data_IF_343914369374
#
_entry.id   IF_343914369374
#
_cell.length_a   1.000
_cell.length_b   1.000
_cell.length_c   1.000
_cell.angle_alpha   90.00
_cell.angle_beta   90.00
_cell.angle_gamma   90.00
#
_symmetry.space_group_name_H-M   'P 1'
#
loop_
_entity.id
_entity.type
_entity.pdbx_description
1 polymer ?
#
# COMPACT_ATOMS: atom_id res chain seq x y z
N UNK A 1 -4.98 -21.29 -0.68
CA UNK A 1 -3.72 -21.86 -1.01
C UNK A 1 -3.14 -21.80 0.11
N UNK A 2 -2.04 -22.67 0.31
CA UNK A 2 -0.98 -22.19 1.78
C UNK A 2 -0.65 -20.69 1.45
N UNK A 3 -0.64 -19.96 2.74
CA UNK A 3 -0.43 -18.77 3.24
C UNK A 3 1.30 -18.86 2.61
N UNK A 4 2.20 -18.37 2.16
CA UNK A 4 3.64 -18.15 2.29
C UNK A 4 4.79 -18.17 3.64
N UNK A 5 5.84 -18.73 3.42
CA UNK A 5 6.09 -18.74 5.20
C UNK A 5 6.77 -17.55 5.10
N UNK A 6 7.25 -16.81 4.23
CA UNK A 6 7.05 -15.73 4.20
C UNK A 6 6.37 -14.77 4.70
N UNK A 7 5.06 -14.34 4.89
CA UNK A 7 4.05 -13.96 5.80
C UNK A 7 3.81 -14.10 7.22
N UNK A 8 4.20 -15.44 7.28
CA UNK A 8 4.23 -15.86 8.98
C UNK A 8 5.55 -15.25 9.47
N UNK A 9 6.43 -15.47 8.29
CA UNK A 9 8.03 -14.84 9.13
C UNK A 9 7.78 -13.25 9.31
N UNK A 10 7.27 -12.56 8.25
CA UNK A 10 7.05 -11.29 8.58
C UNK A 10 6.08 -10.85 9.35
N UNK A 11 5.15 -11.21 9.31
CA UNK A 11 4.22 -11.26 11.11
C UNK A 11 4.73 -11.41 12.77
N UNK A 12 5.82 -12.38 12.64
CA UNK A 12 6.87 -12.66 13.76
C UNK A 12 7.57 -11.49 14.11
N UNK A 13 8.19 -11.16 12.82
CA UNK A 13 8.94 -10.31 13.41
C UNK A 13 8.37 -8.72 13.37
N UNK A 14 7.89 -8.33 12.82
CA UNK A 14 6.83 -7.14 13.33
C UNK A 14 6.42 -7.13 14.67
N UNK A 15 5.55 -8.51 15.57
CA UNK A 15 4.72 -8.60 16.52
C UNK A 15 6.01 -8.41 17.19
N UNK A 16 7.38 -9.06 17.02
CA UNK A 16 8.56 -8.83 18.04
C UNK A 16 9.13 -7.73 17.66
N UNK A 17 8.90 -6.79 16.89
CA UNK A 17 8.95 -5.02 16.92
C UNK A 17 8.35 -4.58 17.90
N UNK A 18 6.96 -4.62 17.90
CA UNK A 18 6.37 -4.05 18.64
C UNK A 18 6.48 -4.45 20.13
N UNK A 19 6.33 -5.54 20.52
CA UNK A 19 7.04 -6.17 21.77
C UNK A 19 8.69 -5.16 22.47
N UNK A 20 9.46 -5.16 21.59
CA UNK A 20 10.75 -4.88 21.81
C UNK A 20 10.60 -3.10 21.90
N UNK A 21 9.52 -2.09 21.25
CA UNK A 21 8.88 -1.24 21.41
C UNK A 21 8.12 -0.48 23.04
N UNK A 22 7.22 -1.56 22.78
CA UNK A 22 6.83 -1.33 24.13
C UNK A 22 7.66 -1.41 25.17
N UNK A 23 8.59 -2.36 25.31
CA UNK A 23 9.19 -2.44 26.36
C UNK A 23 10.49 -1.37 26.61
N UNK A 24 10.75 -0.60 25.36
CA UNK A 24 11.69 0.79 25.59
C UNK A 24 10.82 1.42 25.94
N UNK A 25 9.18 1.85 25.34
CA UNK A 25 8.40 2.72 25.42
C UNK A 25 7.99 2.75 27.00
N UNK A 26 8.39 1.66 28.14
CA UNK A 26 8.10 1.71 29.58
C UNK A 26 9.30 1.97 30.15
N UNK A 27 10.26 2.51 29.59
CA UNK A 27 11.90 2.39 30.34
C UNK A 27 12.08 3.95 29.69
N UNK A 28 11.40 4.78 28.64
CA UNK A 28 11.93 5.74 28.21
C UNK A 28 10.55 6.59 27.62
N UNK A 29 10.74 7.94 28.22
CA UNK A 29 9.53 9.15 27.88
C UNK A 29 8.91 8.98 26.34
N UNK A 30 7.43 9.15 26.53
CA UNK A 30 7.18 9.07 25.45
C UNK A 30 7.19 10.33 24.47
N UNK A 31 8.29 10.28 24.00
CA UNK A 31 8.72 11.51 23.16
C UNK A 31 7.89 11.41 21.51
N UNK A 32 7.95 12.96 21.37
CA UNK A 32 7.45 12.33 19.46
C UNK A 32 7.94 11.23 18.42
N UNK A 33 9.21 11.12 18.54
CA UNK A 33 9.70 10.16 17.98
C UNK A 33 9.56 8.75 18.54
N UNK A 34 9.46 7.83 19.27
CA UNK A 34 8.54 6.84 19.92
C UNK A 34 7.05 7.10 19.50
N UNK A 35 6.10 7.78 19.44
CA UNK A 35 4.84 8.00 18.63
C UNK A 35 5.31 8.24 17.49
N UNK A 36 6.03 8.27 16.54
CA UNK A 36 6.02 8.26 15.12
C UNK A 36 6.66 6.71 14.66
N UNK A 37 7.27 6.22 15.16
CA UNK A 37 7.79 4.98 15.47
C UNK A 37 6.45 4.06 15.54
N UNK A 38 5.73 3.87 16.36
CA UNK A 38 4.60 2.92 16.57
C UNK A 38 3.74 3.58 15.46
N UNK A 39 3.02 4.62 15.25
CA UNK A 39 2.49 4.73 14.03
C UNK A 39 2.99 4.08 12.85
N UNK A 40 4.51 4.58 12.73
CA UNK A 40 4.83 3.41 11.38
C UNK A 40 4.83 2.14 11.59
N UNK A 41 5.16 1.22 12.44
CA UNK A 41 4.65 0.03 12.70
C UNK A 41 3.29 -0.63 12.09
N UNK A 42 2.56 0.48 13.11
CA UNK A 42 0.85 -0.12 12.82
C UNK A 42 0.63 0.31 11.45
N UNK A 43 1.22 0.85 10.73
CA UNK A 43 0.90 1.34 8.99
C UNK A 43 1.82 0.37 8.53
N UNK A 44 2.80 -0.46 8.85
CA UNK A 44 3.62 -1.67 8.28
C UNK A 44 2.50 -2.86 8.56
N UNK A 45 1.98 -3.08 9.37
CA UNK A 45 0.89 -4.08 9.77
C UNK A 45 -0.20 -4.32 8.58
N UNK A 46 -0.62 -2.79 8.43
CA UNK A 46 -1.48 -2.59 7.61
C UNK A 46 -1.36 -2.98 5.85
N UNK A 47 0.02 -2.51 5.92
CA UNK A 47 0.09 -2.34 4.04
C UNK A 47 0.92 -4.06 4.04
N UNK A 48 1.21 -4.98 5.43
CA UNK A 48 1.13 -6.39 5.19
C UNK A 48 0.24 -7.32 5.01
N UNK A 49 -1.06 -7.01 5.68
CA UNK A 49 -2.54 -6.99 5.70
C UNK A 49 -2.62 -7.02 3.86
N UNK A 50 -2.70 -5.67 4.04
CA UNK A 50 -3.38 -5.31 1.96
C UNK A 50 -2.48 -6.20 1.06
N UNK A 51 -0.95 -6.37 1.32
CA UNK A 51 -0.15 -7.23 0.61
C UNK A 51 -0.70 -8.73 0.41
N UNK A 52 -1.39 -9.47 1.56
CA UNK A 52 -1.47 -10.46 1.54
C UNK A 52 -2.82 -10.74 0.88
N UNK A 53 -3.67 -10.27 1.30
CA UNK A 53 -5.42 -9.77 0.64
C UNK A 53 -4.75 -9.17 -1.02
N UNK A 54 -4.22 -8.92 -1.71
CA UNK A 54 -3.68 -8.41 -2.77
C UNK A 54 -3.40 -9.66 -3.21
N UNK A 55 -2.44 -10.25 -2.43
CA UNK A 55 -1.98 -11.81 -3.42
C UNK A 55 -2.87 -13.06 -3.51
N UNK A 56 -4.00 -13.00 -2.75
CA UNK A 56 -5.22 -13.66 -2.93
C UNK A 56 -6.04 -13.39 -3.70
N UNK A 57 -6.07 -11.83 -4.30
CA UNK A 57 -7.20 -11.44 -5.09
C UNK A 57 -6.44 -11.03 -6.60
N UNK A 58 -4.87 -10.64 -7.09
CA UNK A 58 -3.89 -11.03 -7.69
C UNK A 58 -3.35 -12.18 -7.86
N UNK A 59 -4.47 -13.31 -7.79
CA UNK A 59 -3.91 -14.20 -8.99
C UNK A 59 -3.47 -13.63 -10.34
N UNK A 60 -2.60 -13.19 -10.38
CA UNK A 60 -2.19 -12.56 -12.08
C UNK A 60 -1.72 -13.66 -13.02
N UNK A 61 -1.51 -14.78 -12.01
CA UNK A 61 -1.03 -15.90 -12.93
C UNK A 61 -2.59 -16.86 -13.54
N UNK A 62 -3.78 -16.83 -12.77
CA UNK A 62 -4.95 -17.13 -13.52
C UNK A 62 -5.25 -15.81 -14.25
N UNK A 63 -5.53 -14.57 -14.12
CA UNK A 63 -5.56 -13.68 -14.99
C UNK A 63 -5.48 -13.31 -16.29
N UNK A 64 -3.95 -13.98 -16.21
CA UNK A 64 -2.87 -13.53 -17.38
C UNK A 64 -3.32 -14.99 -18.08
N UNK A 65 -3.46 -16.01 -17.49
CA UNK A 65 -3.55 -17.65 -18.47
C UNK A 65 -5.70 -17.59 -18.82
N UNK A 66 -6.14 -16.69 -17.93
CA UNK A 66 -7.96 -16.48 -18.49
C UNK A 66 -8.10 -15.45 -19.74
N UNK A 67 -6.77 -14.53 -19.52
CA UNK A 67 -7.24 -13.06 -20.50
C UNK A 67 -5.93 -13.02 -21.41
N UNK A 68 -5.70 -14.05 -22.43
CA UNK A 68 -4.47 -13.89 -22.92
C UNK A 68 -4.85 -13.08 -24.28
N UNK A 69 -3.63 -11.62 -24.01
CA UNK A 69 -3.70 -10.32 -24.53
C UNK A 69 -5.06 -9.98 -25.32
N UNK A 70 -6.05 -9.52 -24.26
CA UNK A 70 -7.42 -8.75 -24.62
C UNK A 70 -6.39 -7.01 -24.78
N UNK A 71 -5.82 -6.97 -25.26
CA UNK A 71 -5.49 -5.63 -25.97
C UNK A 71 -6.67 -4.27 -26.19
N UNK A 72 -7.31 -3.68 -25.29
CA UNK A 72 -8.32 -2.87 -25.21
C UNK A 72 -7.27 -1.61 -26.67
N UNK A 73 -8.01 -1.40 -27.20
CA UNK A 73 -7.30 -0.64 -28.26
C UNK A 73 -8.07 1.25 -27.77
N UNK A 74 -6.89 1.79 -27.59
CA UNK A 74 -6.95 3.41 -26.88
C UNK A 74 -7.03 4.20 -28.26
N UNK A 75 -8.04 4.70 -28.42
CA UNK A 75 -7.82 5.74 -30.14
C UNK A 75 -6.70 6.70 -29.86
N UNK A 76 -6.34 6.90 -30.48
CA UNK A 76 -5.46 8.04 -30.68
C UNK A 76 -5.81 9.24 -30.88
N UNK A 77 -7.20 9.08 -31.19
CA UNK A 77 -8.05 10.21 -31.48
C UNK A 77 -7.76 11.55 -30.07
N UNK A 78 -7.24 12.94 -30.34
CA UNK A 78 -7.86 13.64 -29.60
C UNK A 78 -9.31 13.73 -29.18
N UNK A 79 -9.40 14.22 -27.68
CA UNK A 79 -10.63 14.10 -26.46
C UNK A 79 -11.30 16.01 -27.15
N UNK A 80 -12.63 16.27 -27.39
CA UNK A 80 -12.96 17.33 -27.29
C UNK A 80 -12.55 17.89 -26.14
N UNK A 81 -11.95 19.27 -26.70
CA UNK A 81 -11.76 19.96 -25.73
C UNK A 81 -12.75 20.72 -24.67
N UNK A 82 -14.13 20.50 -25.12
CA UNK A 82 -15.44 20.61 -23.74
C UNK A 82 -15.38 19.35 -22.80
N UNK A 83 -14.74 18.22 -23.37
CA UNK A 83 -15.40 17.02 -22.17
C UNK A 83 -13.81 17.93 -20.99
N UNK A 84 -13.13 18.55 -21.29
CA UNK A 84 -11.89 18.64 -20.21
C UNK A 84 -12.46 20.32 -19.31
N UNK A 85 -13.88 20.88 -20.01
CA UNK A 85 -13.76 22.18 -19.66
C UNK A 85 -14.26 22.64 -18.16
N UNK A 86 -15.31 22.03 -17.75
CA UNK A 86 -16.08 21.97 -16.44
C UNK A 86 -14.82 21.06 -15.20
N UNK A 87 -14.21 20.42 -15.22
CA UNK A 87 -12.83 19.45 -14.76
C UNK A 87 -12.25 20.60 -14.05
N UNK A 88 -12.03 20.86 -13.13
CA UNK A 88 -11.56 21.37 -11.94
C UNK A 88 -10.03 20.93 -11.81
N UNK A 89 -8.85 21.77 -12.04
CA UNK A 89 -7.54 21.38 -12.07
C UNK A 89 -7.17 21.22 -11.15
N UNK A 90 -7.77 20.46 -10.20
CA UNK A 90 -7.47 20.26 -8.75
C UNK A 90 -6.01 19.30 -8.78
N UNK A 91 -5.13 19.46 -9.41
CA UNK A 91 -4.23 18.99 -9.24
C UNK A 91 -3.42 19.40 -8.28
N UNK A 92 -3.41 18.63 -7.30
CA UNK A 92 -2.29 18.55 -5.41
C UNK A 92 -0.94 18.35 -6.60
N UNK A 93 -0.20 19.72 -6.09
CA UNK A 93 1.46 19.73 -6.41
C UNK A 93 2.12 21.14 -6.86
N UNK A 94 2.10 22.58 -6.21
CA UNK A 94 2.39 23.46 -6.38
C UNK A 94 2.59 24.07 -5.19
N UNK A 95 2.47 23.99 -3.99
CA UNK A 95 3.19 24.88 -2.91
C UNK A 95 4.65 25.05 -3.25
N UNK A 96 4.67 26.34 -4.17
CA UNK A 96 6.18 27.53 -4.08
C UNK A 96 6.05 27.61 -2.77
N UNK A 97 7.04 27.90 -2.00
CA UNK A 97 7.61 28.79 -0.81
C UNK A 97 7.95 30.36 -1.23
#
# INVERSE_FOLDING_TARGET
MSRPTEFTELYDLIGGLRRSLSALKTRYTDTPGMRRIVAHIDRLVADAELLDADLDDLDLTRWAANHPEEKITIPDTEYDIEFWRDVDDEGLGGARF
#
